data_IF_396705012024
#
_entry.id   IF_396705012024
#
_cell.length_a   1.000
_cell.length_b   1.000
_cell.length_c   1.000
_cell.angle_alpha   90.00
_cell.angle_beta   90.00
_cell.angle_gamma   90.00
#
_symmetry.space_group_name_H-M   'P 1'
#
loop_
_entity.id
_entity.type
_entity.pdbx_description
1 polymer ?
#
# COMPACT_ATOMS: atom_id res chain seq x y z
N UNK A 1 6.42 -15.57 -3.75
CA UNK A 1 5.59 -15.51 -2.88
C UNK A 1 4.87 -13.84 -2.66
N UNK A 2 3.77 -13.73 -2.63
CA UNK A 2 3.21 -12.47 -2.81
C UNK A 2 2.95 -11.68 -1.77
N UNK A 3 3.61 -10.95 -1.59
CA UNK A 3 3.47 -9.57 0.00
C UNK A 3 2.97 -8.54 -0.74
N UNK A 4 1.58 -8.27 0.15
CA UNK A 4 1.15 -6.77 0.08
C UNK A 4 1.89 -6.06 1.34
N UNK A 5 2.59 -5.21 0.73
CA UNK A 5 3.15 -3.96 2.15
C UNK A 5 2.39 -2.85 1.62
N UNK A 6 1.65 -2.58 3.21
CA UNK A 6 0.51 -1.79 3.01
C UNK A 6 0.87 -0.38 4.04
N UNK A 7 1.01 0.93 3.15
CA UNK A 7 1.82 2.23 3.85
C UNK A 7 0.58 2.92 4.25
N UNK A 8 0.54 2.87 5.98
CA UNK A 8 -0.06 3.35 6.47
C UNK A 8 0.29 4.63 7.20
N UNK A 9 -0.29 5.99 7.65
CA UNK A 9 0.40 7.47 7.77
C UNK A 9 -0.61 8.60 8.65
N UNK A 10 -0.41 9.58 9.52
CA UNK A 10 -1.35 10.41 9.24
C UNK A 10 -1.36 11.46 7.87
N UNK A 11 -2.61 11.77 7.55
CA UNK A 11 -2.11 12.02 6.14
C UNK A 11 -1.57 13.74 5.98
N UNK A 12 -1.07 14.39 7.01
CA UNK A 12 -0.70 15.35 7.27
C UNK A 12 0.60 15.29 8.42
N UNK A 13 1.44 14.16 7.84
CA UNK A 13 2.84 13.94 8.40
C UNK A 13 3.96 14.38 7.45
N UNK A 14 3.84 14.63 6.47
CA UNK A 14 4.69 15.05 5.21
C UNK A 14 3.78 16.75 4.78
N UNK A 15 4.69 17.68 4.43
CA UNK A 15 4.69 18.64 3.58
C UNK A 15 5.08 17.94 1.33
N UNK A 16 4.95 19.09 1.61
CA UNK A 16 4.79 19.21 -0.26
C UNK A 16 6.17 18.54 -0.76
N UNK A 17 7.07 19.36 -0.10
CA UNK A 17 8.62 18.34 -0.68
C UNK A 17 8.97 17.30 -0.04
N UNK A 18 8.29 16.74 1.35
CA UNK A 18 8.80 15.62 1.75
C UNK A 18 7.75 14.82 1.02
N UNK A 19 6.66 14.86 0.64
CA UNK A 19 5.50 13.99 -0.31
C UNK A 19 6.26 13.75 -1.46
N UNK A 20 6.66 14.71 -2.21
CA UNK A 20 7.22 14.77 -3.74
C UNK A 20 8.28 13.91 -3.75
N UNK A 21 9.53 14.28 -2.85
CA UNK A 21 10.67 13.39 -2.52
C UNK A 21 10.15 11.80 -2.47
N UNK A 22 9.24 11.34 -1.68
CA UNK A 22 8.71 10.28 -1.06
C UNK A 22 8.13 9.31 -2.52
N UNK A 23 7.59 9.92 -3.25
CA UNK A 23 7.23 9.60 -4.82
C UNK A 23 8.28 8.81 -5.52
N UNK A 24 9.72 10.17 -5.31
CA UNK A 24 10.33 9.99 -6.30
C UNK A 24 11.33 8.91 -5.93
N UNK A 25 11.95 8.52 -4.38
CA UNK A 25 12.64 7.70 -4.15
C UNK A 25 11.47 6.33 -4.06
N UNK A 26 10.15 6.18 -3.69
CA UNK A 26 9.19 5.43 -4.21
C UNK A 26 9.49 4.90 -5.78
N UNK A 27 9.54 5.69 -6.56
CA UNK A 27 9.23 5.32 -7.75
C UNK A 27 10.94 4.76 -8.36
N UNK A 28 12.01 5.38 -7.60
CA UNK A 28 13.10 4.87 -7.71
C UNK A 28 13.77 3.22 -7.23
N UNK A 29 12.49 2.81 -6.11
CA UNK A 29 12.85 1.89 -5.27
C UNK A 29 11.96 0.62 -6.64
N UNK A 30 10.59 0.92 -6.97
CA UNK A 30 10.00 0.18 -7.97
C UNK A 30 10.57 -0.15 -9.09
N UNK A 31 11.72 0.92 -9.83
CA UNK A 31 12.21 0.27 -10.78
C UNK A 31 13.35 -0.95 -10.46
N UNK A 32 14.23 -0.65 -9.27
CA UNK A 32 15.08 -1.32 -8.87
C UNK A 32 14.39 -2.89 -8.60
N UNK A 33 13.14 -3.27 -7.74
CA UNK A 33 12.31 -3.77 -7.80
C UNK A 33 12.36 -5.21 -8.88
N UNK A 34 11.63 -3.84 -10.21
CA UNK A 34 11.33 -4.35 -11.10
C UNK A 34 12.36 -4.89 -12.15
N UNK A 35 13.93 -4.49 -12.00
CA UNK A 35 14.59 -4.97 -12.41
C UNK A 35 15.25 -6.32 -11.76
N UNK A 36 14.90 -6.52 -10.51
CA UNK A 36 14.96 -7.67 -9.80
C UNK A 36 14.19 -8.69 -10.02
N UNK A 37 12.58 -8.48 -10.66
CA UNK A 37 11.72 -9.22 -11.08
C UNK A 37 10.71 -9.54 -10.16
N UNK A 38 10.95 -8.48 -8.50
CA UNK A 38 10.37 -8.68 -7.46
C UNK A 38 8.51 -7.75 -7.57
N UNK A 39 8.52 -6.79 -8.58
CA UNK A 39 7.60 -5.73 -8.66
C UNK A 39 6.84 -6.10 -9.64
N UNK A 40 5.47 -5.87 -9.04
CA UNK A 40 3.64 -6.53 -9.43
C UNK A 40 3.29 -5.53 -9.39
N UNK A 41 3.00 -4.61 -8.71
CA UNK A 41 2.54 -3.43 -8.26
C UNK A 41 2.68 -2.07 -7.57
N UNK A 42 2.27 -0.71 -7.72
CA UNK A 42 2.29 -0.26 -6.63
C UNK A 42 1.41 1.26 -6.99
N UNK A 43 1.42 1.97 -6.00
CA UNK A 43 0.65 3.22 -6.52
C UNK A 43 0.31 4.05 -4.70
N UNK A 44 0.63 5.20 -4.93
CA UNK A 44 0.23 6.14 -3.91
C UNK A 44 -1.74 6.15 -4.02
N UNK A 45 -2.28 6.91 -2.84
CA UNK A 45 -3.71 6.96 -2.78
C UNK A 45 -4.02 7.83 -2.70
N UNK A 46 -5.34 8.46 -3.55
CA UNK A 46 -5.83 9.62 -2.62
C UNK A 46 -5.91 9.75 -1.02
N UNK A 47 -6.10 11.16 -0.95
CA UNK A 47 -6.80 11.12 0.95
C UNK A 47 -8.09 10.54 1.11
N UNK A 48 -7.85 9.90 2.06
CA UNK A 48 -8.86 9.02 2.61
C UNK A 48 -10.59 9.40 2.71
N UNK A 49 -10.85 10.78 2.41
CA UNK A 49 -11.80 11.90 2.56
C UNK A 49 -12.41 11.34 0.97
N UNK A 50 -11.38 11.47 0.29
CA UNK A 50 -11.71 10.53 -1.37
C UNK A 50 -12.29 9.20 -1.68
N UNK A 51 -12.17 8.61 -0.62
CA UNK A 51 -12.58 7.42 -0.31
C UNK A 51 -14.39 6.71 -0.65
N UNK A 52 -14.71 5.85 -1.12
CA UNK A 52 -16.25 5.72 -1.01
C UNK A 52 -16.20 3.61 -0.63
N UNK A 53 -17.11 3.60 0.33
CA UNK A 53 -17.21 2.50 1.11
C UNK A 53 -18.54 1.94 0.52
N UNK A 54 -18.80 0.78 0.52
CA UNK A 54 -19.34 0.00 -0.37
C UNK A 54 -19.51 -1.16 0.65
N UNK A 55 -20.75 -1.34 1.49
CA UNK A 55 -21.63 -2.50 2.20
C UNK A 55 -22.66 -3.27 1.68
N UNK A 56 -22.50 -4.84 1.55
CA UNK A 56 -23.97 -5.32 1.13
C UNK A 56 -24.45 -5.94 1.85
N UNK A 57 -25.68 -6.51 2.56
CA UNK A 57 -26.09 -7.22 3.62
C UNK A 57 -27.68 -7.67 3.26
N UNK A 58 -27.69 -8.67 3.45
CA UNK A 58 -28.87 -9.56 3.35
C UNK A 58 -29.88 -8.73 1.85
N UNK A 59 -28.74 -8.69 0.46
CA UNK A 59 -29.34 -8.04 -0.84
C UNK A 59 -28.91 -6.94 -0.70
N UNK A 60 -29.37 -5.76 0.13
CA UNK A 60 -29.38 -4.72 0.42
C UNK A 60 -28.09 -3.75 0.13
N UNK A 61 -27.78 -2.83 -0.34
CA UNK A 61 -26.56 -1.80 -0.76
C UNK A 61 -26.58 -0.77 -0.12
N UNK A 62 -25.44 -0.62 0.66
CA UNK A 62 -25.00 0.47 1.56
C UNK A 62 -24.02 1.32 1.01
N UNK A 63 -24.22 2.67 0.75
CA UNK A 63 -22.57 3.43 -0.11
C UNK A 63 -22.40 4.50 1.00
N UNK A 64 -21.05 4.61 1.49
CA UNK A 64 -20.69 5.66 2.61
C UNK A 64 -19.29 6.32 1.55
N UNK A 65 -19.30 7.72 1.86
CA UNK A 65 -18.33 8.49 1.45
C UNK A 65 -17.09 8.61 2.69
N UNK A 66 -15.90 8.49 2.66
CA UNK A 66 -15.33 8.33 2.85
C UNK A 66 -14.40 6.80 3.64
N UNK A 67 -13.68 6.56 4.26
CA UNK A 67 -13.16 5.17 4.06
C UNK A 67 -14.07 4.22 4.81
N UNK A 68 -13.44 3.51 5.31
CA UNK A 68 -14.20 2.21 6.00
C UNK A 68 -13.94 2.23 7.23
N UNK A 69 -12.97 2.84 7.51
CA UNK A 69 -12.53 3.04 9.29
C UNK A 69 -12.31 4.47 9.45
N UNK A 70 -12.46 5.18 10.49
CA UNK A 70 -11.99 6.07 11.10
C UNK A 70 -10.93 6.17 12.06
N UNK A 71 -9.09 5.89 11.01
CA UNK A 71 -8.16 5.91 12.17
C UNK A 71 -7.36 6.80 12.31
N UNK A 72 -6.17 6.76 13.32
CA UNK A 72 -5.18 8.02 13.18
C UNK A 72 -4.32 8.00 11.85
N UNK A 73 -4.11 6.53 12.07
CA UNK A 73 -3.13 6.66 10.49
C UNK A 73 -4.17 5.93 9.35
N UNK A 74 -3.98 6.57 8.20
CA UNK A 74 -4.93 6.09 7.03
C UNK A 74 -4.02 5.40 6.04
N UNK A 75 -4.74 4.80 5.51
CA UNK A 75 -3.76 3.81 3.90
C UNK A 75 -3.73 4.55 2.99
N UNK A 76 -2.77 4.85 2.84
CA UNK A 76 -1.97 6.02 1.57
C UNK A 76 -1.24 5.59 0.68
N UNK A 77 -1.33 4.05 0.11
CA UNK A 77 -0.33 3.41 -0.58
C UNK A 77 0.06 2.36 -0.28
N UNK A 78 0.41 1.52 -1.52
CA UNK A 78 0.89 0.05 -1.33
C UNK A 78 1.84 -0.33 -2.18
N UNK A 79 2.66 -1.50 -2.06
CA UNK A 79 3.46 -1.70 -3.03
C UNK A 79 2.80 -3.71 -2.91
N UNK A 80 2.69 -4.41 -4.15
CA UNK A 80 2.46 -5.80 -4.26
C UNK A 80 3.98 -6.27 -5.06
N UNK A 81 4.33 -7.31 -4.38
CA UNK A 81 5.44 -7.58 -4.72
C UNK A 81 5.81 -9.19 -4.67
N UNK A 82 6.93 -9.67 -5.41
CA UNK A 82 6.82 -11.06 -5.09
C UNK A 82 8.95 -11.21 -4.51
N UNK A 83 8.21 -11.76 -3.08
CA UNK A 83 9.61 -12.34 -2.62
C UNK A 83 9.59 -13.75 -2.55
N UNK A 84 11.12 -14.13 -1.90
CA UNK A 84 10.94 -15.30 -1.55
C UNK A 84 10.61 -16.13 -0.32
N UNK A 85 10.78 -15.06 0.44
CA UNK A 85 10.46 -15.25 2.07
C UNK A 85 9.68 -14.10 2.98
N UNK A 86 9.37 -14.18 3.83
CA UNK A 86 8.81 -12.98 4.89
C UNK A 86 10.22 -11.99 5.19
N UNK A 87 11.80 -12.49 5.33
CA UNK A 87 12.63 -11.87 5.58
C UNK A 87 12.84 -11.24 4.13
N UNK A 88 12.60 -11.26 3.04
CA UNK A 88 13.00 -10.63 1.72
C UNK A 88 11.90 -9.74 1.80
N UNK A 89 10.74 -9.66 1.86
CA UNK A 89 9.34 -8.85 2.35
C UNK A 89 9.43 -7.53 3.08
N UNK A 90 10.04 -7.90 4.41
CA UNK A 90 10.46 -6.85 4.89
C UNK A 90 11.81 -6.18 5.07
N UNK A 91 12.86 -6.61 4.62
CA UNK A 91 13.65 -6.44 3.63
C UNK A 91 13.45 -5.39 2.51
N UNK A 92 12.56 -5.27 1.98
CA UNK A 92 12.08 -4.50 0.91
C UNK A 92 11.31 -3.36 1.41
N UNK A 93 10.34 -3.67 2.49
CA UNK A 93 9.21 -3.23 3.48
C UNK A 93 10.04 -2.02 4.34
N UNK A 94 11.52 -1.92 4.73
CA UNK A 94 12.28 -1.09 5.45
C UNK A 94 12.58 -0.41 4.27
N UNK A 95 12.99 -0.53 3.10
CA UNK A 95 13.67 0.84 1.99
C UNK A 95 12.33 1.40 1.08
N UNK A 96 10.93 1.44 1.90
CA UNK A 96 9.89 2.31 1.30
C UNK A 96 9.77 3.70 2.45
N UNK A 97 10.02 4.80 1.86
CA UNK A 97 10.50 6.30 2.45
C UNK A 97 9.65 6.61 3.79
N UNK A 98 8.14 5.82 3.44
CA UNK A 98 6.92 5.63 4.54
C UNK A 98 7.33 5.04 5.74
N UNK A 99 8.02 4.02 5.42
CA UNK A 99 8.41 3.66 7.03
C UNK A 99 9.31 3.83 7.86
N UNK A 100 9.98 5.34 7.64
CA UNK A 100 10.38 5.91 8.55
C UNK A 100 9.26 7.52 9.39
N UNK A 101 8.36 7.61 8.96
CA UNK A 101 7.37 8.41 9.29
C UNK A 101 5.95 7.87 9.77
N UNK A 102 5.68 6.69 9.19
CA UNK A 102 4.90 5.86 9.32
C UNK A 102 4.56 4.52 9.99
N UNK A 103 3.81 3.86 9.07
CA UNK A 103 3.92 2.24 9.25
C UNK A 103 3.65 1.52 7.61
N UNK A 104 5.00 0.25 7.70
CA UNK A 104 4.84 -0.53 6.36
C UNK A 104 4.28 -2.09 7.05
N UNK A 105 2.92 -2.14 7.11
CA UNK A 105 2.38 -3.72 7.06
C UNK A 105 2.37 -4.82 6.01
N UNK A 106 2.95 -5.64 6.58
CA UNK A 106 3.78 -6.68 5.37
C UNK A 106 3.10 -7.87 5.52
N UNK A 107 2.14 -7.96 4.82
CA UNK A 107 1.28 -9.36 4.45
C UNK A 107 1.27 -10.18 3.46
N UNK A 108 0.90 -11.53 3.62
CA UNK A 108 1.39 -12.42 2.58
C UNK A 108 0.31 -12.25 1.92
N UNK A 109 -0.10 -12.54 0.56
CA UNK A 109 -1.43 -12.37 0.06
C UNK A 109 -1.85 -14.26 -0.12
N UNK A 110 -2.88 -14.42 -0.66
CA UNK A 110 -3.64 -15.93 -0.65
C UNK A 110 -3.50 -16.03 -2.00
N UNK A 111 -2.70 -16.69 -2.54
CA UNK A 111 -2.63 -17.44 -4.09
C UNK A 111 -4.03 -18.29 -4.55
N UNK A 112 -4.62 -17.65 -5.10
CA UNK A 112 -6.30 -18.49 -5.67
C UNK A 112 -6.07 -19.02 -7.09
N UNK A 113 -6.17 -20.26 -7.32
CA UNK A 113 -5.92 -20.98 -8.26
C UNK A 113 -7.65 -20.70 -9.79
N UNK A 114 -7.04 -19.98 -10.26
CA UNK A 114 -8.09 -19.33 -11.35
C UNK A 114 -8.02 -18.31 -11.41
N UNK A 115 -7.77 -17.36 -10.08
CA UNK A 115 -7.84 -15.82 -9.62
C UNK A 115 -7.36 -15.07 -11.05
N UNK A 116 -7.46 -14.22 -11.92
CA UNK A 116 -6.78 -13.53 -13.35
C UNK A 116 -5.63 -12.74 -12.37
N UNK A 117 -4.53 -12.88 -13.62
CA UNK A 117 -3.16 -12.48 -13.55
C UNK A 117 -3.43 -10.86 -14.22
#
# INVERSE_FOLDING_TARGET
>A
MKYMLLIYHEEHVLDEAEREECYVESTQLAHQLKANGQFLAASPLQPAAMATSVRVREGKRFVTDGPFAETREQLGGYFLVDAKDLDEAIAIAERIPMARKGTVEVRPVIEIAGLPI
#
